data_IF_914728752920
#
_entry.id   IF_914728752920
#
_cell.length_a   1.000
_cell.length_b   1.000
_cell.length_c   1.000
_cell.angle_alpha   90.00
_cell.angle_beta   90.00
_cell.angle_gamma   90.00
#
_symmetry.space_group_name_H-M   'P 1'
#
loop_
_entity.id
_entity.type
_entity.pdbx_description
1 polymer ?
#
# COMPACT_ATOMS: atom_id res chain seq x y z
N UNK A 1 13.81 -8.41 -26.52
CA UNK A 1 14.25 -8.83 -25.51
C UNK A 1 15.22 -7.33 -24.92
N UNK A 2 14.27 -7.29 -23.73
CA UNK A 2 14.14 -7.91 -22.34
C UNK A 2 12.81 -7.47 -21.34
N UNK A 3 12.16 -8.45 -21.04
CA UNK A 3 10.98 -8.32 -19.90
C UNK A 3 11.79 -6.78 -18.83
N UNK A 4 11.64 -5.47 -19.03
CA UNK A 4 12.22 -4.99 -17.95
C UNK A 4 11.64 -5.33 -16.47
N UNK A 5 12.46 -6.08 -15.91
CA UNK A 5 12.52 -6.80 -14.32
C UNK A 5 11.92 -5.58 -13.61
N UNK A 6 10.60 -5.35 -13.32
CA UNK A 6 10.33 -4.52 -11.98
C UNK A 6 11.20 -4.40 -10.93
N UNK A 7 12.16 -3.54 -10.69
CA UNK A 7 13.23 -3.76 -9.48
C UNK A 7 12.48 -4.05 -8.14
N UNK A 8 12.31 -5.00 -7.28
CA UNK A 8 12.05 -5.85 -6.38
C UNK A 8 12.77 -4.50 -5.31
N UNK A 9 11.21 -3.62 -4.87
CA UNK A 9 11.77 -2.75 -4.01
C UNK A 9 11.11 -2.89 -2.61
N UNK A 10 12.48 -2.67 -1.39
CA UNK A 10 11.75 -2.67 0.22
C UNK A 10 11.24 -1.43 0.06
N UNK A 11 9.64 -1.54 0.59
CA UNK A 11 8.76 -0.63 0.99
C UNK A 11 8.64 -0.37 2.58
N UNK A 12 9.00 0.63 3.61
CA UNK A 12 8.43 0.46 4.97
C UNK A 12 7.26 0.96 4.65
N UNK A 13 6.47 0.45 5.75
CA UNK A 13 5.45 1.24 6.50
C UNK A 13 5.17 1.13 8.12
N UNK A 14 5.21 2.44 8.52
CA UNK A 14 5.55 2.68 9.83
C UNK A 14 3.85 3.46 9.96
N UNK A 15 2.82 2.82 10.46
CA UNK A 15 1.36 3.73 11.16
C UNK A 15 1.78 4.53 11.89
N UNK A 16 1.11 5.43 11.79
CA UNK A 16 1.21 6.72 12.88
C UNK A 16 -0.04 7.46 13.23
N UNK A 17 -1.40 7.26 12.72
CA UNK A 17 -2.67 7.59 13.23
C UNK A 17 -3.26 6.19 12.95
N UNK A 18 -4.12 6.15 13.52
CA UNK A 18 -5.57 5.18 12.99
C UNK A 18 -7.01 6.19 14.03
N UNK A 19 -8.20 5.84 13.30
CA UNK A 19 -9.37 6.63 13.70
C UNK A 19 -9.79 6.03 14.91
N UNK A 20 -10.29 6.86 16.09
CA UNK A 20 -10.76 6.26 17.11
C UNK A 20 -11.52 5.09 17.63
N UNK A 21 -12.12 5.12 16.22
CA UNK A 21 -13.35 3.72 16.33
C UNK A 21 -12.97 2.87 15.43
N UNK A 22 -11.67 2.35 15.62
CA UNK A 22 -10.63 1.70 14.74
C UNK A 22 -9.81 0.60 16.13
N UNK A 23 -9.66 -0.01 16.28
CA UNK A 23 -8.83 -0.87 17.13
C UNK A 23 -7.34 -1.61 16.83
N UNK A 24 -7.57 -2.22 15.47
CA UNK A 24 -6.73 -2.51 14.62
C UNK A 24 -7.07 -1.91 12.92
N UNK A 25 -5.61 -1.91 12.13
CA UNK A 25 -5.86 -2.18 10.81
C UNK A 25 -4.90 -2.79 10.10
N UNK A 26 -4.91 -3.54 8.98
CA UNK A 26 -4.51 -4.62 8.47
C UNK A 26 -4.16 -4.58 6.96
N UNK A 27 -2.96 -4.13 6.46
CA UNK A 27 -2.81 -3.53 5.43
C UNK A 27 -2.28 -5.20 4.79
N UNK A 28 -2.27 -6.02 3.99
CA UNK A 28 -2.12 -7.12 3.37
C UNK A 28 -1.56 -6.68 2.09
N UNK A 29 -0.27 -7.38 1.54
CA UNK A 29 0.36 -7.27 0.30
C UNK A 29 0.89 -8.27 -0.11
N UNK A 30 0.37 -9.32 -1.28
CA UNK A 30 0.88 -10.59 -1.47
C UNK A 30 1.40 -11.52 -0.06
N UNK A 31 0.19 -11.54 0.40
CA UNK A 31 0.52 -12.29 2.31
C UNK A 31 1.33 -11.83 3.34
N UNK A 32 1.81 -10.65 2.79
CA UNK A 32 2.95 -9.64 4.06
C UNK A 32 1.91 -8.59 4.73
N UNK A 33 1.48 -9.33 5.74
CA UNK A 33 1.04 -8.17 6.82
C UNK A 33 1.63 -7.09 7.25
N UNK A 34 0.73 -5.80 7.59
CA UNK A 34 1.31 -4.68 8.49
C UNK A 34 -0.02 -4.42 9.56
N UNK A 35 0.26 -4.72 10.90
CA UNK A 35 -0.65 -4.65 11.51
C UNK A 35 -0.13 -3.29 12.25
N UNK A 36 -1.85 -2.69 12.16
CA UNK A 36 -1.56 -1.39 12.97
C UNK A 36 -2.91 -1.37 14.09
N UNK A 37 -2.15 -0.58 15.31
CA UNK A 37 -2.92 -0.52 16.72
C UNK A 37 -3.06 0.99 16.78
N UNK A 38 -3.40 1.30 17.80
CA UNK A 38 -4.23 2.93 18.22
C UNK A 38 -2.47 3.48 19.29
N UNK A 39 -2.26 2.22 19.37
CA UNK A 39 -0.25 2.39 20.13
C UNK A 39 -0.10 1.21 19.67
N UNK A 40 2.17 1.56 20.13
CA UNK A 40 2.80 0.58 19.86
C UNK A 40 2.94 -0.03 18.51
N UNK A 41 2.62 1.06 17.42
CA UNK A 41 2.98 0.61 16.03
C UNK A 41 4.61 0.36 15.71
N UNK A 42 4.73 -0.40 15.17
CA UNK A 42 6.37 -0.77 14.66
C UNK A 42 6.45 -0.94 12.93
N UNK A 43 7.35 -0.31 12.59
CA UNK A 43 7.69 -0.23 10.98
C UNK A 43 8.29 -1.94 10.91
N UNK A 44 7.07 -1.77 9.26
CA UNK A 44 7.46 -3.00 8.24
C UNK A 44 7.68 -2.85 7.28
N UNK A 45 8.46 -3.31 6.82
CA UNK A 45 9.04 -3.91 5.50
C UNK A 45 8.57 -4.87 4.63
N UNK A 46 7.94 -4.35 3.41
CA UNK A 46 7.31 -4.99 2.55
C UNK A 46 8.05 -5.18 1.32
N UNK A 47 7.80 -6.58 0.36
CA UNK A 47 8.88 -6.44 -0.61
C UNK A 47 8.07 -6.40 -2.37
N UNK A 48 7.75 -5.27 -2.47
CA UNK A 48 6.91 -5.30 -3.87
C UNK A 48 8.02 -4.89 -5.17
N UNK A 49 7.35 -5.42 -6.60
CA UNK A 49 6.55 -6.14 -6.91
C UNK A 49 7.16 -7.61 -6.39
N UNK A 50 6.04 -8.67 -5.52
CA UNK A 50 6.84 -9.74 -5.19
C UNK A 50 6.79 -11.33 -6.25
N UNK A 51 6.89 -10.50 -7.52
CA UNK A 51 6.78 -11.31 -8.96
C UNK A 51 5.74 -12.33 -9.02
N UNK A 52 4.58 -12.22 -8.42
CA UNK A 52 3.57 -13.13 -8.62
C UNK A 52 2.71 -12.49 -9.53
N UNK A 53 2.39 -12.93 -10.20
CA UNK A 53 1.42 -12.55 -11.95
C UNK A 53 0.03 -12.65 -11.30
N UNK A 54 0.02 -12.77 -10.21
CA UNK A 54 -1.60 -12.99 -9.25
C UNK A 54 -1.72 -11.95 -7.64
N UNK A 55 -0.83 -11.19 -7.59
CA UNK A 55 -0.61 -10.45 -6.74
C UNK A 55 -2.01 -9.95 -6.26
N UNK A 56 -2.05 -9.59 -4.77
CA UNK A 56 -3.24 -8.80 -3.71
C UNK A 56 -2.78 -7.86 -3.14
N UNK A 57 -3.71 -6.79 -2.49
CA UNK A 57 -3.38 -6.03 -1.57
C UNK A 57 -4.66 -5.22 -1.06
N UNK A 58 -5.12 -5.29 0.38
CA UNK A 58 -6.28 -5.18 1.03
C UNK A 58 -5.94 -4.56 2.31
N UNK A 59 -6.40 -3.45 2.69
CA UNK A 59 -6.49 -2.58 3.86
C UNK A 59 -7.86 -3.29 4.72
N UNK A 60 -7.60 -3.18 5.74
CA UNK A 60 -8.89 -3.60 6.53
C UNK A 60 -8.84 -2.84 7.78
N UNK A 61 -9.99 -2.16 8.48
CA UNK A 61 -10.36 -1.58 9.65
C UNK A 61 -11.33 -2.69 10.66
N UNK A 62 -10.57 -2.75 11.95
CA UNK A 62 -10.84 -3.52 12.72
C UNK A 62 -11.64 -2.84 13.89
N UNK A 63 -13.03 -2.86 14.44
CA UNK A 63 -13.99 -4.19 13.93
C UNK A 63 -14.74 -3.56 13.01
N UNK A 64 -15.51 -4.26 12.01
CA UNK A 64 -16.00 -4.05 10.79
C UNK A 64 -17.35 -3.58 11.49
N UNK A 65 -17.76 -2.75 10.40
CA UNK A 65 -19.17 -1.86 10.87
C UNK A 65 -20.24 -2.30 10.08
N UNK A 66 -21.20 -2.58 10.30
CA UNK A 66 -22.92 -2.79 9.53
C UNK A 66 -22.53 -1.27 9.14
N UNK A 67 -23.03 -1.37 8.16
CA UNK A 67 -23.71 -0.30 7.12
C UNK A 67 -22.52 0.42 6.62
N UNK A 68 -20.65 -0.09 6.75
CA UNK A 68 -20.12 0.43 6.08
C UNK A 68 -19.14 -0.09 5.68
N UNK A 69 -18.21 0.26 4.49
CA UNK A 69 -17.06 -0.72 4.28
C UNK A 69 -16.11 -0.53 5.69
N UNK A 70 -15.49 -1.32 5.39
CA UNK A 70 -14.36 -1.70 6.58
C UNK A 70 -13.51 -2.63 6.07
N UNK A 71 -13.37 -2.71 4.63
CA UNK A 71 -11.75 -2.87 3.76
C UNK A 71 -12.35 -2.44 2.51
N UNK A 72 -10.48 -2.58 1.87
CA UNK A 72 -10.86 -2.34 0.74
C UNK A 72 -9.64 -3.64 0.16
N UNK A 73 -10.25 -4.35 -1.05
CA UNK A 73 -9.30 -4.99 -1.76
C UNK A 73 -9.06 -4.45 -3.27
N UNK A 74 -7.76 -5.05 -3.99
CA UNK A 74 -7.52 -5.10 -5.09
C UNK A 74 -6.74 -6.18 -4.77
N UNK A 75 -7.17 -7.11 -6.56
CA UNK A 75 -6.08 -8.54 -7.01
C UNK A 75 -5.56 -7.61 -8.62
N UNK A 76 -4.51 -8.83 -8.77
CA UNK A 76 -3.44 -8.53 -9.97
C UNK A 76 -2.14 -7.95 -9.34
N UNK A 77 -1.28 -7.98 -10.33
CA UNK A 77 0.24 -7.51 -10.54
C UNK A 77 0.42 -6.09 -10.03
N UNK A 78 -0.69 -5.21 -9.89
CA UNK A 78 -0.28 -3.94 -9.58
C UNK A 78 -1.56 -3.47 -8.33
N UNK A 79 -2.12 -4.44 -7.77
CA UNK A 79 -3.37 -4.39 -6.70
C UNK A 79 -2.58 -3.09 -5.71
N UNK A 80 -1.10 -3.03 -5.53
CA UNK A 80 -0.62 -2.87 -4.43
C UNK A 80 -0.61 -0.89 -4.61
N UNK A 81 -0.34 -0.89 -5.71
CA UNK A 81 -0.66 0.71 -6.64
C UNK A 81 -1.90 0.77 -6.83
N UNK A 82 -2.28 0.28 -6.98
CA UNK A 82 -4.42 -0.11 -6.98
C UNK A 82 -4.89 0.39 -5.60
N UNK A 83 -3.99 0.14 -4.37
CA UNK A 83 -4.75 0.62 -3.28
C UNK A 83 -4.08 2.11 -3.03
N UNK A 84 -2.69 2.08 -3.06
CA UNK A 84 -2.06 3.59 -3.32
C UNK A 84 -3.02 4.62 -3.77
N UNK A 85 -3.65 4.08 -4.65
CA UNK A 85 -4.30 5.05 -5.41
C UNK A 85 -5.33 5.81 -4.60
N UNK A 86 -6.24 4.73 -3.79
CA UNK A 86 -7.21 5.31 -2.94
C UNK A 86 -6.70 5.91 -1.58
N UNK A 87 -5.49 6.44 -1.48
CA UNK A 87 -4.71 7.31 -0.48
C UNK A 87 -4.46 8.35 -0.66
N UNK A 88 -5.18 9.51 0.28
CA UNK A 88 -4.38 10.38 0.29
C UNK A 88 -3.01 10.70 0.29
N UNK A 89 -2.27 11.06 -0.38
CA UNK A 89 -0.78 10.65 -0.03
C UNK A 89 0.03 12.60 -0.03
N UNK A 90 0.72 12.78 0.67
CA UNK A 90 1.30 14.34 1.30
C UNK A 90 2.05 14.06 1.47
N UNK A 91 3.42 14.85 1.59
CA UNK A 91 5.00 14.52 1.90
C UNK A 91 5.80 14.84 1.03
N UNK A 92 6.60 14.72 1.47
CA UNK A 92 8.72 15.34 0.14
C UNK A 92 9.29 14.03 0.28
N UNK A 93 10.25 13.98 -1.07
CA UNK A 93 11.53 12.52 -0.94
C UNK A 93 12.08 12.41 0.18
N UNK A 94 11.48 11.15 0.57
CA UNK A 94 11.72 10.66 1.82
C UNK A 94 10.96 10.59 3.22
N UNK A 95 9.88 11.07 3.06
CA UNK A 95 9.41 10.64 3.80
C UNK A 95 7.37 11.11 3.66
N UNK A 96 6.69 10.39 2.60
CA UNK A 96 5.72 10.29 2.41
C UNK A 96 4.90 9.22 3.10
N UNK A 97 3.36 10.27 3.15
CA UNK A 97 2.73 10.13 4.08
C UNK A 97 1.51 9.73 3.43
N UNK A 98 0.81 8.50 3.75
CA UNK A 98 -0.40 8.26 3.00
C UNK A 98 -1.60 8.20 3.80
N UNK A 99 -2.76 8.28 3.56
CA UNK A 99 -3.78 8.37 4.52
C UNK A 99 -4.99 8.05 4.02
N UNK A 100 -5.22 6.58 4.18
CA UNK A 100 -6.60 5.71 3.65
C UNK A 100 -8.01 6.74 4.39
N UNK A 101 -8.77 6.31 3.29
CA UNK A 101 -10.36 6.73 4.47
C UNK A 101 -11.32 5.50 4.18
N UNK A 102 -11.77 4.65 5.01
CA UNK A 102 -12.17 3.27 4.84
C UNK A 102 -13.89 3.62 5.66
N UNK A 103 -14.74 4.01 4.99
CA UNK A 103 -16.41 3.92 6.00
C UNK A 103 -16.53 5.03 6.90
N UNK A 104 -15.48 6.20 6.28
CA UNK A 104 -15.39 7.57 7.34
C UNK A 104 -14.65 7.23 8.36
N UNK A 105 -13.51 6.27 8.25
CA UNK A 105 -12.73 5.60 9.61
C UNK A 105 -11.68 5.87 8.60
N UNK A 106 -9.97 6.72 9.26
CA UNK A 106 -8.84 6.34 8.57
C UNK A 106 -7.68 5.60 9.05
N UNK A 107 -7.09 5.48 8.62
CA UNK A 107 -5.16 4.99 8.78
C UNK A 107 -4.39 5.75 8.31
N UNK A 108 -3.25 6.20 8.76
CA UNK A 108 -2.28 6.93 8.06
C UNK A 108 -0.76 6.46 8.45
N UNK A 109 -0.20 5.90 6.91
CA UNK A 109 1.40 5.30 7.30
C UNK A 109 2.31 6.39 6.66
N UNK A 110 3.44 6.25 7.19
CA UNK A 110 4.66 6.61 6.56
C UNK A 110 5.30 5.49 6.03
N UNK A 111 5.67 6.07 4.75
CA UNK A 111 5.89 5.26 3.27
C UNK A 111 7.50 5.16 3.33
N UNK A 112 8.17 4.35 3.38
CA UNK A 112 9.54 5.11 3.32
C UNK A 112 10.28 3.74 2.28
N UNK A 113 10.39 3.93 0.89
CA UNK A 113 11.62 3.48 0.16
C UNK A 113 13.12 3.25 0.37
N UNK A 114 13.54 1.98 -0.16
CA UNK A 114 14.91 2.42 -0.29
C UNK A 114 15.52 2.22 -1.51
N UNK A 115 14.21 2.96 -2.79
CA UNK A 115 14.56 3.50 -4.04
C UNK A 115 14.30 4.59 -4.03
N UNK A 116 14.93 5.96 -4.14
CA UNK A 116 14.90 7.10 -4.56
C UNK A 116 14.62 7.80 -6.18
N UNK A 117 13.91 7.61 -7.14
CA UNK A 117 12.57 7.97 -6.39
C UNK A 117 11.15 6.81 -5.91
N UNK A 118 10.38 7.34 -5.49
CA UNK A 118 9.72 6.05 -4.68
C UNK A 118 8.57 5.20 -5.78
N UNK A 119 8.70 3.89 -6.53
CA UNK A 119 8.43 3.79 -7.64
C UNK A 119 6.14 3.50 -7.50
N UNK A 120 6.37 3.54 -6.46
CA UNK A 120 4.44 3.79 -5.64
C UNK A 120 4.09 4.67 -6.52
N UNK A 121 4.41 5.99 -6.75
CA UNK A 121 4.19 7.15 -6.74
C UNK A 121 4.51 7.91 -8.42
N UNK A 122 5.56 6.96 -8.93
CA UNK A 122 6.08 7.50 -10.16
C UNK A 122 5.14 7.75 -11.24
N UNK A 123 4.33 8.37 -11.36
CA UNK A 123 3.47 8.70 -12.73
C UNK A 123 3.98 8.13 -14.38
N UNK A 124 5.27 7.73 -14.22
CA UNK A 124 5.92 6.79 -15.47
C UNK A 124 5.42 5.68 -15.13
N UNK A 125 5.26 4.95 -14.14
CA UNK A 125 4.47 3.72 -13.91
C UNK A 125 2.93 3.56 -14.03
N UNK A 126 2.31 4.02 -14.83
CA UNK A 126 1.11 4.35 -15.36
C UNK A 126 0.98 3.75 -17.05
N UNK A 127 2.43 3.87 -17.41
CA UNK A 127 2.42 3.39 -18.64
C UNK A 127 3.37 2.63 -18.80
N UNK A 128 3.57 1.52 -18.14
CA UNK A 128 4.21 0.09 -18.49
C UNK A 128 3.16 -0.50 -19.10
N UNK A 129 2.12 -0.40 -20.04
CA UNK A 129 1.86 -1.56 -21.03
C UNK A 129 2.82 -2.65 -21.64
N UNK A 130 3.19 -3.82 -21.23
CA UNK A 130 4.29 -4.50 -21.98
C UNK A 130 4.18 -4.20 -22.84
N UNK A 131 5.77 -4.37 -23.31
CA UNK A 131 5.84 -3.91 -24.41
C UNK A 131 5.72 -5.04 -25.96
N UNK A 132 4.68 -4.55 -26.67
CA UNK A 132 3.96 -5.02 -27.62
C UNK A 132 4.95 -5.97 -28.43
N UNK A 133 5.22 -7.04 -28.07
CA UNK A 133 6.63 -7.69 -28.80
C UNK A 133 6.66 -8.02 -30.48
N UNK A 134 7.49 -7.30 -31.17
CA UNK A 134 7.53 -7.58 -32.86
C UNK A 134 8.49 -9.23 -32.29
#
# INVERSE_FOLDING_TARGET
PSGGSVPLVSITFTPFSLHGDADSAVLDVDGQTVQSSQTGNVPSTLSWPSGAASGSASLSLAPEMPGRESAIKFDGPWALKRLMDKASVSGSEGNLEARFVIGGRDVAYTIQSNSEPNPLFLPALAGFSCPKAF
#
